data_IF_032901463083
#
_entry.id   IF_032901463083
#
_cell.length_a   1.000
_cell.length_b   1.000
_cell.length_c   1.000
_cell.angle_alpha   90.00
_cell.angle_beta   90.00
_cell.angle_gamma   90.00
#
_symmetry.space_group_name_H-M   'P 1'
#
loop_
_entity.id
_entity.type
_entity.pdbx_description
1 polymer ?
#
# COMPACT_ATOMS: atom_id res chain seq x y z
N UNK A 1 15.48 -2.63 6.64
CA UNK A 1 15.91 -1.09 6.41
C UNK A 1 15.47 -0.79 5.30
N UNK A 2 14.90 0.84 5.39
CA UNK A 2 14.15 1.28 3.43
C UNK A 2 14.87 2.82 3.53
N UNK A 3 15.39 2.84 2.29
CA UNK A 3 15.25 4.40 1.50
C UNK A 3 14.67 5.36 1.61
N UNK A 4 14.96 5.85 2.40
CA UNK A 4 13.99 7.28 2.02
C UNK A 4 13.87 7.73 0.63
N UNK A 5 12.47 8.39 0.70
CA UNK A 5 12.43 9.04 -0.28
C UNK A 5 13.09 10.20 -1.28
N UNK A 6 14.05 9.75 -2.43
CA UNK A 6 14.94 10.79 -2.81
C UNK A 6 14.08 12.19 -2.47
N UNK A 7 15.09 13.12 -2.31
CA UNK A 7 15.22 14.59 -2.05
C UNK A 7 14.18 16.00 -3.39
N UNK A 8 15.01 14.91 -4.81
CA UNK A 8 14.21 15.73 -5.77
C UNK A 8 13.27 14.86 -6.13
N UNK A 9 12.96 13.57 -5.59
CA UNK A 9 11.61 13.15 -5.89
C UNK A 9 10.22 13.75 -4.94
N UNK A 10 10.92 13.88 -3.39
CA UNK A 10 10.13 14.18 -2.65
C UNK A 10 10.01 15.67 -2.95
N UNK A 11 10.63 16.61 -3.52
CA UNK A 11 9.96 18.20 -4.05
C UNK A 11 9.60 17.76 -5.58
N UNK A 12 9.58 17.48 -6.15
CA UNK A 12 8.71 16.85 -7.36
C UNK A 12 7.08 16.77 -7.04
N UNK A 13 6.98 15.68 -5.65
CA UNK A 13 6.11 15.54 -5.48
C UNK A 13 5.20 16.66 -4.17
N UNK A 14 6.05 17.28 -3.50
CA UNK A 14 5.75 18.53 -2.82
C UNK A 14 4.68 19.83 -3.89
N UNK A 15 5.95 20.02 -5.18
CA UNK A 15 5.58 20.90 -5.85
C UNK A 15 4.87 20.62 -6.99
N UNK A 16 4.30 19.41 -7.20
CA UNK A 16 3.31 19.08 -8.02
C UNK A 16 3.42 19.29 -9.70
N UNK A 17 4.91 18.50 -9.47
CA UNK A 17 5.24 18.58 -10.89
C UNK A 17 5.15 17.47 -11.58
N UNK A 18 5.11 17.49 -12.48
CA UNK A 18 4.30 15.92 -13.26
C UNK A 18 5.68 15.00 -13.32
N UNK A 19 4.88 13.32 -12.91
CA UNK A 19 3.96 12.93 -13.03
C UNK A 19 2.52 13.39 -11.78
N UNK A 20 3.19 14.07 -10.31
CA UNK A 20 2.22 14.71 -9.55
C UNK A 20 1.91 15.31 -9.48
N UNK A 21 1.23 15.89 -10.55
CA UNK A 21 0.49 17.41 -10.81
C UNK A 21 -0.75 17.26 -10.33
N UNK A 22 -1.34 15.59 -10.75
CA UNK A 22 -2.84 15.51 -10.92
C UNK A 22 -3.36 14.60 -9.77
N UNK A 23 -2.34 14.75 -8.12
CA UNK A 23 -2.93 13.54 -7.31
C UNK A 23 -4.30 14.61 -6.68
N UNK A 24 -5.21 13.95 -6.62
CA UNK A 24 -6.35 13.83 -5.72
C UNK A 24 -7.13 13.47 -4.41
N UNK A 25 -6.07 12.43 -4.64
CA UNK A 25 -6.66 10.85 -3.77
C UNK A 25 -5.25 10.78 -3.26
N UNK A 26 -5.40 10.10 -1.85
CA UNK A 26 -4.13 9.82 -1.36
C UNK A 26 -4.64 8.91 -0.24
N UNK A 27 -3.94 7.54 -0.16
CA UNK A 27 -4.32 6.54 0.58
C UNK A 27 -2.77 6.05 1.51
N UNK A 28 -3.43 5.83 2.79
CA UNK A 28 -2.08 4.73 3.20
C UNK A 28 -2.66 3.62 3.99
N UNK A 29 -1.87 2.68 3.59
CA UNK A 29 -1.95 1.47 4.34
C UNK A 29 -1.62 1.04 5.63
N UNK A 30 -0.97 1.41 6.22
CA UNK A 30 -0.60 1.84 7.89
C UNK A 30 0.02 3.02 8.40
N UNK A 31 0.86 3.06 9.75
CA UNK A 31 1.61 4.50 10.02
C UNK A 31 2.82 3.92 10.11
N UNK A 32 3.56 2.84 10.14
CA UNK A 32 5.09 2.96 10.41
C UNK A 32 6.05 3.98 9.81
N UNK A 33 6.92 4.44 9.96
CA UNK A 33 7.57 5.49 9.42
C UNK A 33 7.94 5.43 7.96
N UNK A 34 8.15 4.48 7.59
CA UNK A 34 8.70 4.32 5.89
C UNK A 34 6.89 4.28 5.36
N UNK A 35 6.41 4.31 5.73
CA UNK A 35 5.04 4.64 5.11
C UNK A 35 4.52 5.56 5.00
N UNK A 36 4.36 6.35 6.66
CA UNK A 36 3.95 7.28 7.06
C UNK A 36 5.01 8.26 7.56
N UNK A 37 4.79 9.95 6.60
CA UNK A 37 5.83 11.13 7.54
C UNK A 37 4.82 11.63 7.97
N UNK A 38 4.17 12.32 9.31
CA UNK A 38 3.02 13.38 9.66
C UNK A 38 3.45 14.35 9.21
N UNK A 39 4.38 15.03 9.36
CA UNK A 39 4.99 16.19 8.92
C UNK A 39 4.96 16.44 7.66
N UNK A 40 5.84 15.69 6.83
CA UNK A 40 5.54 15.69 5.30
C UNK A 40 4.00 15.62 4.53
N UNK A 41 3.16 14.54 4.89
CA UNK A 41 1.40 14.81 4.67
C UNK A 41 1.25 16.01 5.52
N UNK A 42 1.53 16.58 6.88
CA UNK A 42 0.12 17.56 6.90
C UNK A 42 1.18 19.04 6.35
N UNK A 43 2.58 18.97 6.04
CA UNK A 43 2.86 19.99 4.61
C UNK A 43 2.66 19.83 3.33
N UNK A 44 1.90 18.30 2.97
CA UNK A 44 1.27 18.11 1.55
C UNK A 44 -0.01 18.29 1.54
N UNK A 45 -0.46 18.16 2.77
CA UNK A 45 -2.35 18.23 2.65
C UNK A 45 -2.56 20.00 2.77
N UNK A 46 -1.79 20.86 3.15
CA UNK A 46 -1.62 22.23 2.74
C UNK A 46 -1.60 22.87 2.03
N UNK A 47 -0.22 22.21 1.26
CA UNK A 47 0.42 22.49 0.00
C UNK A 47 -0.63 22.32 -1.19
N UNK A 48 -0.67 21.24 -1.46
CA UNK A 48 -1.28 20.66 -2.58
C UNK A 48 -2.98 20.42 -2.71
N UNK A 49 -3.09 20.32 -1.10
CA UNK A 49 -4.86 20.24 -1.03
C UNK A 49 -5.79 19.11 -1.86
N UNK A 50 -5.16 17.74 -1.33
CA UNK A 50 -5.76 16.42 -2.21
C UNK A 50 -7.46 16.85 -1.58
N UNK A 51 -8.24 16.43 -2.47
CA UNK A 51 -9.59 15.83 -2.42
C UNK A 51 -9.80 14.80 -1.20
N UNK A 52 -9.31 13.90 -1.11
CA UNK A 52 -9.61 13.08 0.01
C UNK A 52 -8.48 12.30 0.69
N UNK A 53 -8.47 12.00 1.58
CA UNK A 53 -7.13 11.40 2.33
C UNK A 53 -8.07 9.98 2.67
N UNK A 54 -7.41 8.63 2.70
CA UNK A 54 -7.80 7.35 2.63
C UNK A 54 -6.68 6.88 3.80
N UNK A 55 -7.27 6.49 5.10
CA UNK A 55 -6.44 5.87 6.37
C UNK A 55 -6.90 4.93 7.05
N UNK A 56 -6.27 3.88 7.54
CA UNK A 56 -6.91 3.10 8.88
C UNK A 56 -7.35 3.99 9.65
N UNK A 57 -8.36 3.67 10.66
CA UNK A 57 -8.66 4.39 12.26
C UNK A 57 -7.10 3.98 12.79
N UNK A 58 -6.90 5.14 13.70
CA UNK A 58 -5.78 5.11 14.29
C UNK A 58 -5.59 4.98 15.97
N UNK A 59 -5.92 4.05 16.33
CA UNK A 59 -5.62 3.71 17.98
C UNK A 59 -4.69 4.33 18.82
N UNK A 60 -3.54 4.23 17.98
CA UNK A 60 -2.18 3.64 18.83
C UNK A 60 -1.55 5.21 18.59
N UNK A 61 -1.26 5.79 17.40
CA UNK A 61 -0.71 6.97 17.24
C UNK A 61 -0.42 8.40 17.33
N UNK A 62 -2.65 8.22 17.07
CA UNK A 62 -3.24 9.20 17.23
C UNK A 62 -3.38 10.36 15.99
N UNK A 63 -3.06 9.72 14.85
CA UNK A 63 -2.52 9.88 13.57
C UNK A 63 -4.36 11.46 13.19
N UNK A 64 -5.22 10.72 13.80
CA UNK A 64 -6.59 11.58 12.74
C UNK A 64 -6.18 12.97 13.56
N UNK A 65 -6.24 13.08 14.85
CA UNK A 65 -5.79 13.97 15.49
C UNK A 65 -5.20 15.34 15.78
N UNK A 66 -3.98 14.62 15.19
CA UNK A 66 -2.76 15.36 14.72
C UNK A 66 -2.65 15.81 13.17
N UNK A 67 -3.58 15.39 12.33
CA UNK A 67 -3.61 16.19 10.58
C UNK A 67 -4.26 17.37 10.46
N UNK A 68 -3.37 18.09 9.85
CA UNK A 68 -4.09 19.45 9.38
C UNK A 68 -4.96 19.21 8.35
N UNK A 69 -5.69 18.67 8.37
CA UNK A 69 -6.23 18.38 6.83
C UNK A 69 -6.58 19.25 6.20
N UNK A 70 -7.47 20.79 6.83
CA UNK A 70 -7.97 21.76 6.10
C UNK A 70 -9.09 21.56 5.70
N UNK A 71 -9.29 21.73 4.03
CA UNK A 71 -10.07 21.27 3.33
C UNK A 71 -10.15 20.11 2.61
N UNK A 72 -9.13 19.09 3.00
CA UNK A 72 -9.22 17.79 2.63
C UNK A 72 -10.23 16.85 3.48
N UNK A 73 -11.14 16.08 2.79
CA UNK A 73 -12.39 14.94 3.31
C UNK A 73 -10.98 14.32 3.72
N UNK A 74 -11.02 13.40 5.21
CA UNK A 74 -10.00 12.94 5.65
C UNK A 74 -11.31 11.21 5.96
N UNK A 75 -11.08 9.67 5.40
CA UNK A 75 -11.98 8.86 5.63
C UNK A 75 -10.72 7.47 6.65
N UNK A 76 -10.99 8.08 7.89
CA UNK A 76 -10.72 6.80 8.75
C UNK A 76 -11.12 5.71 8.53
N UNK A 77 -10.72 4.70 8.49
CA UNK A 77 -11.45 3.21 8.61
C UNK A 77 -11.00 2.23 9.43
N UNK A 78 -12.34 1.72 10.06
CA UNK A 78 -12.08 0.63 11.16
C UNK A 78 -13.06 0.05 10.68
N UNK A 79 -12.51 -1.68 10.47
CA UNK A 79 -13.65 -2.96 9.98
C UNK A 79 -13.17 -3.55 10.93
N UNK A 80 -13.78 -4.41 11.26
CA UNK A 80 -13.73 -6.13 11.50
C UNK A 80 -13.12 -6.65 10.11
N UNK A 81 -12.24 -7.88 10.63
CA UNK A 81 -11.85 -8.73 10.00
C UNK A 81 -12.37 -9.53 8.65
N UNK A 82 -12.61 -9.66 7.44
CA UNK A 82 -12.91 -10.34 6.47
C UNK A 82 -14.41 -9.23 5.87
N UNK A 83 -14.51 -8.11 6.61
CA UNK A 83 -15.30 -7.04 5.90
C UNK A 83 -14.38 -6.39 4.93
N UNK A 84 -15.28 -5.58 3.83
CA UNK A 84 -14.46 -4.65 3.21
C UNK A 84 -15.41 -3.14 3.48
N UNK A 85 -14.87 -2.00 2.73
CA UNK A 85 -15.72 -0.84 2.37
C UNK A 85 -15.05 0.10 1.45
N UNK A 86 -16.13 0.01 0.37
CA UNK A 86 -15.47 1.13 -1.27
C UNK A 86 -15.98 2.11 -0.77
N UNK A 87 -15.31 3.13 -1.87
CA UNK A 87 -15.43 4.73 -1.49
C UNK A 87 -15.19 4.81 -3.10
N UNK A 88 -16.32 5.88 -3.31
CA UNK A 88 -16.41 5.77 -4.72
C UNK A 88 -15.53 7.52 -4.73
N UNK A 89 -14.73 7.49 -5.62
CA UNK A 89 -13.12 8.16 -6.10
C UNK A 89 -14.11 9.36 -7.40
N UNK A 90 -14.37 9.02 -8.36
CA UNK A 90 -14.71 9.26 -9.87
C UNK A 90 -16.01 8.31 -10.21
N UNK A 91 -16.51 9.17 -11.50
CA UNK A 91 -17.58 7.93 -12.12
C UNK A 91 -17.27 6.64 -12.42
N UNK A 92 -16.12 6.65 -12.31
CA UNK A 92 -16.08 4.86 -13.36
C UNK A 92 -14.45 4.22 -12.55
N UNK A 93 -14.39 5.48 -11.02
CA UNK A 93 -13.11 4.99 -10.27
C UNK A 93 -13.79 4.60 -8.44
N UNK A 94 -12.91 3.96 -8.08
CA UNK A 94 -13.45 3.20 -6.64
C UNK A 94 -12.51 2.98 -5.76
N UNK A 95 -12.15 2.86 -4.56
CA UNK A 95 -11.22 2.23 -3.91
C UNK A 95 -11.75 1.34 -2.66
N UNK A 96 -11.25 0.11 -2.72
CA UNK A 96 -12.28 -0.48 -2.01
C UNK A 96 -11.36 -1.05 -0.66
N UNK A 97 -11.34 -0.62 0.30
CA UNK A 97 -10.44 -0.84 1.78
C UNK A 97 -10.94 -2.07 2.74
N UNK A 98 -9.98 -3.11 3.14
CA UNK A 98 -10.10 -4.21 3.78
C UNK A 98 -9.01 -4.28 5.04
N UNK A 99 -9.44 -4.37 6.02
CA UNK A 99 -8.50 -4.68 7.16
C UNK A 99 -7.62 -6.12 6.48
N UNK A 100 -6.36 -6.03 7.09
CA UNK A 100 -5.36 -7.37 7.54
C UNK A 100 -4.32 -7.21 8.47
N UNK A 101 -4.01 -7.84 8.50
CA UNK A 101 -2.86 -8.25 9.84
C UNK A 101 -1.75 -7.60 9.24
N UNK A 102 -0.78 -6.43 9.77
CA UNK A 102 0.42 -6.23 9.61
C UNK A 102 1.31 -7.63 9.42
N UNK A 103 2.37 -8.23 8.84
CA UNK A 103 3.54 -8.78 8.44
C UNK A 103 4.38 -8.93 10.13
N UNK A 104 4.58 -9.96 10.63
CA UNK A 104 5.28 -9.81 11.80
C UNK A 104 4.59 -9.27 12.90
N UNK A 105 4.42 -11.02 14.08
CA UNK A 105 4.21 -10.83 15.33
C UNK A 105 4.01 -9.41 15.98
N UNK A 106 5.24 -8.88 16.49
CA UNK A 106 5.64 -7.48 16.79
C UNK A 106 4.64 -6.40 16.55
N UNK A 107 3.93 -6.82 15.21
CA UNK A 107 3.32 -5.67 14.56
C UNK A 107 1.41 -6.17 14.64
N UNK A 108 1.18 -6.76 15.49
CA UNK A 108 0.27 -7.18 15.83
C UNK A 108 -1.18 -6.28 16.05
N UNK A 109 -0.65 -5.35 16.69
CA UNK A 109 -1.53 -4.06 16.83
C UNK A 109 -1.31 -3.05 15.50
N UNK A 110 -0.98 -3.28 14.63
CA UNK A 110 -0.66 -1.93 13.66
C UNK A 110 -1.78 -2.32 13.01
N UNK A 111 -3.00 -1.60 12.85
CA UNK A 111 -3.76 -0.61 11.91
C UNK A 111 -2.84 -0.89 10.34
N UNK A 112 -4.00 -2.03 9.81
CA UNK A 112 -3.27 -2.13 8.48
C UNK A 112 -4.52 -2.54 7.14
N UNK A 113 -4.64 -1.88 6.38
CA UNK A 113 -5.49 -1.57 5.23
C UNK A 113 -4.65 -2.44 4.08
N UNK A 114 -5.17 -3.21 3.18
CA UNK A 114 -5.06 -3.29 1.93
C UNK A 114 -6.35 -2.69 1.17
N UNK A 115 -6.04 -2.86 -0.34
CA UNK A 115 -6.68 -1.67 -1.10
C UNK A 115 -6.76 -2.80 -2.21
N UNK A 116 -8.24 -2.64 -3.24
CA UNK A 116 -8.35 -2.59 -4.62
C UNK A 116 -8.51 -1.39 -5.10
N UNK A 117 -8.08 -0.58 -6.27
CA UNK A 117 -8.28 0.67 -6.88
C UNK A 117 -8.68 -0.14 -8.26
N UNK A 118 -10.06 -0.27 -8.24
CA UNK A 118 -10.94 -0.16 -9.70
C UNK A 118 -10.70 1.43 -10.38
N UNK A 119 -10.14 1.55 -11.81
CA UNK A 119 -9.92 2.63 -12.47
C UNK A 119 -10.42 2.00 -14.10
N UNK A 120 -11.24 3.09 -14.62
CA UNK A 120 -11.55 2.44 -16.03
C UNK A 120 -11.46 1.11 -16.61
N UNK A 121 -12.34 0.14 -16.28
CA UNK A 121 -11.98 -1.28 -15.96
C UNK A 121 -10.93 -1.92 -15.63
N UNK A 122 -10.25 -1.69 -14.91
CA UNK A 122 -8.96 -1.55 -14.49
C UNK A 122 -8.81 -2.78 -12.85
N UNK A 123 -8.04 -3.20 -12.40
CA UNK A 123 -8.06 -3.42 -10.71
C UNK A 123 -6.63 -3.60 -10.67
N UNK A 124 -6.09 -2.75 -9.52
CA UNK A 124 -4.93 -2.57 -8.68
C UNK A 124 -5.12 -3.50 -7.29
N UNK A 125 -4.65 -4.33 -6.90
CA UNK A 125 -4.40 -4.53 -5.36
C UNK A 125 -3.43 -4.05 -4.88
N UNK A 126 -3.73 -3.43 -3.82
CA UNK A 126 -2.14 -3.07 -3.45
C UNK A 126 -2.09 -3.61 -1.62
N UNK A 127 -1.17 -4.84 -1.45
CA UNK A 127 -1.40 -5.27 -0.51
C UNK A 127 -0.41 -4.87 0.96
N UNK A 128 0.45 -3.77 1.08
CA UNK A 128 1.44 -3.07 1.86
C UNK A 128 2.02 -4.19 2.06
N UNK A 129 2.22 -3.89 3.88
CA UNK A 129 3.01 -4.92 4.46
C UNK A 129 1.79 -6.17 5.16
N UNK A 130 0.98 -6.54 4.80
CA UNK A 130 -0.06 -7.15 5.09
C UNK A 130 0.84 -8.85 5.44
N UNK A 131 0.56 -9.53 6.33
CA UNK A 131 0.79 -11.10 6.61
C UNK A 131 0.68 -11.59 5.30
N UNK A 132 0.65 -13.25 5.28
CA UNK A 132 0.89 -14.37 4.35
C UNK A 132 -0.14 -15.19 4.49
N UNK A 133 -1.46 -14.90 4.74
CA UNK A 133 -2.34 -15.76 5.07
C UNK A 133 -3.21 -15.94 3.91
N UNK A 134 -2.95 -17.36 3.13
CA UNK A 134 -3.45 -17.50 1.64
C UNK A 134 -5.26 -17.65 2.19
N UNK A 135 -5.38 -18.35 2.85
CA UNK A 135 -7.14 -18.49 3.42
C UNK A 135 -7.37 -16.88 3.05
N UNK A 136 -7.39 -16.10 4.50
CA UNK A 136 -7.99 -14.44 4.11
C UNK A 136 -7.77 -13.58 2.87
N UNK A 137 -6.70 -14.21 1.91
CA UNK A 137 -6.91 -13.44 0.75
C UNK A 137 -7.48 -14.18 -0.20
N UNK A 138 -7.47 -15.47 0.02
CA UNK A 138 -8.89 -16.33 -0.91
C UNK A 138 -10.20 -15.70 -0.56
N UNK A 139 -10.67 -15.58 0.50
CA UNK A 139 -11.94 -15.30 0.77
C UNK A 139 -11.85 -13.52 0.54
N UNK A 140 -10.94 -12.52 0.43
CA UNK A 140 -10.92 -11.38 0.37
C UNK A 140 -11.06 -11.14 -1.22
N UNK A 141 -10.03 -11.69 -2.11
CA UNK A 141 -9.32 -11.30 -3.53
C UNK A 141 -9.36 -12.43 -3.67
N UNK A 142 -10.13 -13.84 -3.95
CA UNK A 142 -9.54 -15.20 -4.86
C UNK A 142 -11.41 -15.05 -5.60
N UNK A 143 -12.04 -14.25 -5.85
CA UNK A 143 -13.02 -14.39 -6.59
C UNK A 143 -13.09 -13.26 -7.92
N UNK A 144 -11.81 -12.47 -7.76
CA UNK A 144 -11.36 -10.92 -8.18
C UNK A 144 -10.28 -11.52 -9.22
N UNK A 145 -10.12 -10.60 -10.64
CA UNK A 145 -8.77 -10.85 -11.14
C UNK A 145 -8.26 -9.57 -11.49
N UNK A 146 -7.05 -9.47 -11.16
CA UNK A 146 -6.28 -8.35 -10.97
C UNK A 146 -5.23 -7.52 -12.43
N UNK A 147 -5.30 -6.97 -12.70
CA UNK A 147 -4.14 -6.28 -13.30
C UNK A 147 -3.02 -5.94 -13.48
N UNK A 148 -2.94 -5.45 -12.06
CA UNK A 148 -1.78 -5.82 -10.84
C UNK A 148 -2.03 -5.65 -9.71
N UNK A 149 -0.73 -6.58 -9.29
CA UNK A 149 -0.86 -6.48 -7.35
C UNK A 149 0.46 -5.82 -7.11
N UNK A 150 0.41 -4.43 -5.82
CA UNK A 150 1.62 -4.33 -5.83
C UNK A 150 1.45 -4.62 -4.09
N UNK A 151 2.80 -5.32 -4.10
CA UNK A 151 3.05 -6.27 -2.89
C UNK A 151 4.50 -5.85 -2.67
N UNK A 152 4.71 -6.08 -1.00
CA UNK A 152 5.93 -6.58 -0.82
C UNK A 152 6.73 -7.66 -1.52
N UNK A 153 8.08 -7.34 -1.18
CA UNK A 153 9.15 -8.35 -2.41
C UNK A 153 8.79 -9.80 -1.32
N UNK A 154 9.01 -9.85 0.23
CA UNK A 154 8.98 -11.25 1.10
C UNK A 154 7.54 -12.42 0.35
N UNK A 155 6.59 -11.55 -0.17
CA UNK A 155 5.84 -12.15 -1.09
C UNK A 155 6.22 -13.19 -2.18
N UNK A 156 7.09 -12.96 -2.94
CA UNK A 156 7.98 -14.21 -3.55
C UNK A 156 8.91 -14.48 -2.62
N UNK A 157 9.77 -14.05 -2.24
CA UNK A 157 10.66 -14.64 -1.10
C UNK A 157 10.42 -15.56 -0.12
N UNK A 158 9.38 -15.49 0.61
CA UNK A 158 8.81 -16.93 1.84
C UNK A 158 7.82 -17.62 0.64
N UNK A 159 7.86 -19.07 1.59
CA UNK A 159 6.79 -19.74 0.92
C UNK A 159 5.52 -19.62 1.03
N UNK A 160 5.35 -19.05 2.23
CA UNK A 160 3.91 -18.52 2.91
C UNK A 160 3.76 -17.38 1.82
N UNK A 161 4.39 -16.90 1.63
CA UNK A 161 3.99 -15.35 0.12
C UNK A 161 3.92 -15.92 -0.69
N UNK A 162 4.50 -17.00 -1.31
CA UNK A 162 3.93 -17.65 -2.93
C UNK A 162 3.00 -18.49 -2.85
N UNK A 163 2.67 -18.71 -1.96
CA UNK A 163 1.22 -19.52 -1.61
C UNK A 163 -0.10 -18.64 -1.65
N UNK A 164 0.13 -17.58 -1.37
CA UNK A 164 -0.87 -16.38 -1.59
C UNK A 164 -1.30 -16.00 -3.04
N UNK A 165 -0.17 -16.25 -3.42
CA UNK A 165 -0.31 -15.84 -5.15
C UNK A 165 -0.89 -17.26 -5.66
N UNK A 166 0.07 -18.20 -5.78
CA UNK A 166 -0.65 -20.05 -6.23
C UNK A 166 -1.91 -19.93 -5.94
N UNK A 167 -2.39 -19.87 -5.02
CA UNK A 167 -3.71 -20.16 -4.18
C UNK A 167 -4.74 -18.98 -4.60
N UNK A 168 -4.84 -17.95 -3.92
CA UNK A 168 -5.52 -17.04 -3.29
C UNK A 168 -5.83 -15.65 -4.23
N UNK A 169 -4.92 -15.00 -4.85
CA UNK A 169 -4.69 -13.92 -5.62
C UNK A 169 -4.68 -14.42 -7.48
N UNK A 170 -5.06 -13.68 -8.19
CA UNK A 170 -5.29 -14.28 -9.83
C UNK A 170 -4.59 -12.90 -10.57
N UNK A 171 -3.64 -12.64 -10.99
CA UNK A 171 -2.92 -11.16 -11.63
C UNK A 171 -2.14 -11.60 -12.80
N UNK A 172 -2.40 -10.72 -13.65
CA UNK A 172 -1.43 -10.61 -14.79
C UNK A 172 -0.42 -10.46 -14.99
N UNK A 173 0.12 -9.17 -13.56
CA UNK A 173 1.64 -8.73 -13.24
C UNK A 173 1.53 -8.36 -11.74
N UNK A 174 2.71 -8.39 -11.15
CA UNK A 174 3.10 -8.36 -9.65
C UNK A 174 3.96 -7.08 -10.11
N UNK A 175 3.84 -5.97 -9.40
CA UNK A 175 4.88 -4.86 -8.91
C UNK A 175 5.42 -5.11 -7.46
N UNK A 176 6.96 -5.40 -7.41
CA UNK A 176 7.50 -5.17 -6.00
C UNK A 176 7.34 -3.66 -5.91
N UNK A 177 7.35 -3.54 -4.73
CA UNK A 177 7.77 -1.87 -3.66
C UNK A 177 8.36 -3.04 -2.24
N UNK A 178 8.79 -1.45 -1.94
CA UNK A 178 9.82 -1.58 -0.61
C UNK A 178 11.31 -2.21 -0.98
N UNK A 179 11.59 -2.26 -1.96
CA UNK A 179 13.21 -2.41 -1.86
C UNK A 179 14.11 -1.19 -1.74
N UNK A 180 14.84 -1.98 -1.15
CA UNK A 180 15.89 -0.64 -0.69
C UNK A 180 16.69 0.07 -2.34
N UNK A 181 16.67 1.42 -2.21
CA UNK A 181 18.13 1.55 -3.35
C UNK A 181 19.62 0.46 -3.15
N UNK A 182 19.92 0.60 -4.35
CA UNK A 182 21.59 -0.03 -4.21
C UNK A 182 22.72 0.65 -3.27
N UNK A 183 22.51 1.62 -2.80
CA UNK A 183 23.38 2.15 -2.25
C UNK A 183 23.31 2.40 -0.56
N UNK A 184 21.63 1.78 -0.10
CA UNK A 184 21.05 1.59 0.95
C UNK A 184 21.03 -0.17 1.48
N UNK A 185 21.62 -0.98 0.04
CA UNK A 185 21.51 -2.32 0.10
C UNK A 185 22.38 -2.60 1.29
N UNK A 186 22.13 -2.80 2.45
CA UNK A 186 23.37 -3.32 3.27
C UNK A 186 23.41 -4.82 3.30
N UNK A 187 22.25 -5.48 3.30
CA UNK A 187 22.08 -7.05 3.39
C UNK A 187 22.05 -7.63 1.96
N UNK A 188 21.96 -7.69 0.84
CA UNK A 188 22.05 -7.85 -0.39
C UNK A 188 20.66 -7.92 -0.99
N UNK A 189 19.35 -7.33 -0.06
CA UNK A 189 18.12 -7.76 -0.23
C UNK A 189 17.92 -7.58 -1.87
N UNK A 190 18.24 -7.13 -2.70
CA UNK A 190 18.17 -6.79 -4.00
C UNK A 190 18.95 -8.02 -4.80
N UNK A 191 19.83 -8.64 -4.48
CA UNK A 191 20.16 -10.19 -5.42
C UNK A 191 19.21 -11.05 -4.67
N UNK A 192 19.28 -11.21 -3.50
CA UNK A 192 18.02 -11.77 -2.70
C UNK A 192 17.05 -11.94 -4.06
N UNK A 193 16.16 -11.17 -4.17
CA UNK A 193 14.87 -10.73 -4.67
C UNK A 193 15.25 -10.75 -6.32
N UNK A 194 16.19 -10.45 -7.12
CA UNK A 194 16.49 -10.88 -8.42
C UNK A 194 16.73 -12.59 -8.48
N UNK A 195 17.27 -13.22 -7.30
CA UNK A 195 17.50 -14.95 -7.55
C UNK A 195 15.84 -15.62 -7.60
N UNK A 196 15.06 -14.92 -6.35
CA UNK A 196 13.64 -15.32 -6.41
C UNK A 196 12.93 -14.90 -7.46
N UNK A 197 13.15 -14.20 -8.26
CA UNK A 197 12.25 -13.69 -9.30
C UNK A 197 13.05 -14.47 -10.57
N UNK A 198 14.63 -14.70 -10.81
CA UNK A 198 14.38 -16.03 -11.49
C UNK A 198 14.23 -17.25 -11.48
N UNK A 199 14.17 -17.98 -10.08
CA UNK A 199 13.57 -18.87 -10.13
C UNK A 199 11.64 -18.92 -9.97
N UNK A 200 11.39 -18.33 -9.76
CA UNK A 200 9.88 -18.37 -9.38
C UNK A 200 8.73 -17.50 -10.29
N UNK A 201 9.50 -16.35 -11.56
CA UNK A 201 8.62 -15.81 -12.30
C UNK A 201 9.26 -16.02 -13.85
N UNK A 202 8.66 -17.30 -14.04
CA UNK A 202 8.63 -17.63 -15.27
C UNK A 202 8.12 -16.81 -16.43
N UNK A 203 8.67 -16.21 -17.73
CA UNK A 203 7.58 -15.66 -18.31
C UNK A 203 6.55 -16.88 -19.29
#
# INVERSE_FOLDING_TARGET
MFSPVPPCIREQIMKRIPPFDGIRWVAFTHFHEDHFDLDLVNRYLQEAAPEMLVMPEDTQYGVSSKLKAGVCSTEAIELPMGQCRSIRLWETGSLTAFPSRHAGREYEKVSHLCYVLEADGKKVLILGDSDYDSVFFKQMAGAMEFDAVIANPLFLHLPRGRRVFAQSIRTKEIIFCHLPFAEDDQIHFRNMMSEDMKQYCHP
#
